data_IF_289974231326
#
_entry.id   IF_289974231326
#
_cell.length_a   1.000
_cell.length_b   1.000
_cell.length_c   1.000
_cell.angle_alpha   90.00
_cell.angle_beta   90.00
_cell.angle_gamma   90.00
#
_symmetry.space_group_name_H-M   'P 1'
#
loop_
_entity.id
_entity.type
_entity.pdbx_description
1 polymer ?
#
# COMPACT_ATOMS: atom_id res chain seq x y z
N UNK A 1 9.97 -22.41 10.77
CA UNK A 1 9.09 -21.16 10.35
C UNK A 1 10.47 -20.03 10.91
N UNK A 2 9.83 -18.76 9.77
CA UNK A 2 11.27 -17.70 9.98
C UNK A 2 9.55 -16.23 9.91
N UNK A 3 9.82 -15.92 11.13
CA UNK A 3 9.08 -15.03 10.98
C UNK A 3 9.41 -13.68 10.19
N UNK A 4 8.75 -12.94 8.95
CA UNK A 4 9.40 -11.95 8.70
C UNK A 4 9.15 -10.41 9.10
N UNK A 5 8.23 -10.25 10.09
CA UNK A 5 8.18 -9.59 11.19
C UNK A 5 7.41 -9.45 12.32
N UNK A 6 7.01 -9.17 13.37
CA UNK A 6 6.46 -9.20 14.52
C UNK A 6 5.02 -8.37 14.28
N UNK A 7 4.03 -9.19 14.62
CA UNK A 7 3.08 -8.58 14.73
C UNK A 7 3.09 -7.18 15.88
N UNK A 8 1.51 -6.67 15.81
CA UNK A 8 1.15 -5.85 17.05
C UNK A 8 1.21 -6.60 18.37
N UNK A 9 1.37 -6.58 19.42
CA UNK A 9 1.41 -6.93 20.60
C UNK A 9 0.16 -6.90 21.81
N UNK A 10 -0.17 -7.86 22.34
CA UNK A 10 -1.14 -7.93 22.85
C UNK A 10 -0.99 -6.96 24.10
N UNK A 11 -1.78 -6.49 24.90
CA UNK A 11 -1.84 -5.45 26.06
C UNK A 11 -1.20 -6.58 27.08
N UNK A 12 -0.06 -5.79 27.32
CA UNK A 12 0.63 -6.80 28.89
C UNK A 12 1.61 -7.82 28.64
N UNK A 13 1.82 -8.28 27.31
CA UNK A 13 3.14 -9.12 26.79
C UNK A 13 4.00 -8.19 26.62
N UNK A 14 4.81 -8.23 27.42
CA UNK A 14 6.21 -7.77 27.59
C UNK A 14 7.11 -8.32 26.62
N UNK A 15 6.96 -9.59 26.37
CA UNK A 15 7.56 -9.98 25.39
C UNK A 15 7.50 -10.33 23.96
N UNK A 16 6.48 -9.79 23.48
CA UNK A 16 5.71 -9.47 22.37
C UNK A 16 6.12 -8.11 22.30
N UNK A 17 6.21 -7.14 23.06
CA UNK A 17 6.57 -5.53 22.51
C UNK A 17 7.49 -5.75 22.15
N UNK A 18 8.66 -6.33 23.03
CA UNK A 18 10.35 -5.96 23.21
C UNK A 18 10.58 -6.67 21.72
N UNK A 19 9.90 -7.87 21.08
CA UNK A 19 10.14 -8.53 19.44
C UNK A 19 9.58 -6.96 18.55
N UNK A 20 8.08 -6.70 19.29
CA UNK A 20 7.41 -5.60 18.00
C UNK A 20 8.24 -4.83 18.00
N UNK A 21 9.35 -4.00 18.74
CA UNK A 21 10.44 -3.21 19.01
C UNK A 21 11.59 -3.11 18.41
N UNK A 22 11.92 -4.68 18.26
CA UNK A 22 12.66 -5.53 17.27
C UNK A 22 12.75 -4.96 15.71
N UNK A 23 10.87 -4.51 15.27
CA UNK A 23 10.75 -4.42 13.78
C UNK A 23 11.45 -3.21 13.59
N UNK A 24 12.24 -2.86 12.03
CA UNK A 24 12.63 -1.86 11.36
C UNK A 24 11.68 -1.58 10.22
N UNK A 25 11.16 -0.58 10.96
CA UNK A 25 10.03 0.34 10.43
C UNK A 25 10.95 1.37 9.23
N UNK A 26 10.88 1.77 7.93
CA UNK A 26 11.42 2.38 7.26
C UNK A 26 10.60 3.39 5.82
N UNK A 27 10.82 3.97 5.33
CA UNK A 27 10.58 4.53 4.60
C UNK A 27 11.76 5.41 3.30
N UNK A 28 11.59 5.09 2.08
CA UNK A 28 12.52 5.41 0.98
C UNK A 28 11.64 6.37 0.13
N UNK A 29 12.02 7.15 -0.29
CA UNK A 29 12.14 8.19 -1.09
C UNK A 29 12.66 7.67 -3.02
N UNK A 30 11.87 7.70 -3.76
CA UNK A 30 12.45 7.39 -5.07
C UNK A 30 12.62 6.20 -5.02
N UNK A 31 11.81 4.92 -4.91
CA UNK A 31 12.37 3.63 -4.46
C UNK A 31 12.34 2.68 -6.07
N UNK A 32 14.20 2.91 -6.28
CA UNK A 32 14.02 2.54 -7.27
C UNK A 32 13.60 0.72 -7.07
N UNK A 33 13.18 -0.11 -8.42
CA UNK A 33 12.70 -1.13 -8.07
C UNK A 33 13.36 -1.98 -9.60
N UNK A 34 13.33 -1.76 -10.37
CA UNK A 34 14.00 -2.06 -11.74
C UNK A 34 15.12 -2.49 -11.60
N UNK A 35 15.49 -3.45 -11.99
CA UNK A 35 16.74 -4.21 -12.34
C UNK A 35 17.50 -4.00 -13.47
N UNK A 36 16.82 -3.85 -14.46
CA UNK A 36 17.26 -3.26 -15.90
C UNK A 36 17.15 -1.99 -16.35
N UNK A 37 15.82 -1.36 -15.52
CA UNK A 37 15.59 0.36 -15.78
C UNK A 37 15.90 1.09 -14.68
N UNK A 38 17.29 1.00 -14.45
CA UNK A 38 17.76 1.79 -12.91
C UNK A 38 17.04 2.96 -12.73
N UNK A 39 16.49 3.74 -13.88
CA UNK A 39 15.66 4.97 -13.52
C UNK A 39 14.22 4.97 -13.22
N UNK A 40 13.78 3.98 -13.43
CA UNK A 40 12.52 3.71 -12.72
C UNK A 40 12.38 3.71 -11.61
N UNK A 41 11.54 4.38 -10.73
CA UNK A 41 11.38 4.93 -9.16
C UNK A 41 9.96 5.02 -9.16
N UNK A 42 9.40 4.94 -8.02
CA UNK A 42 8.40 4.61 -7.33
C UNK A 42 8.46 6.40 -6.27
N UNK A 43 7.31 6.95 -6.17
CA UNK A 43 7.93 8.34 -5.13
C UNK A 43 8.24 7.94 -3.92
N UNK A 44 7.27 6.51 -3.66
CA UNK A 44 7.96 6.35 -2.26
C UNK A 44 7.42 4.88 -1.59
N UNK A 45 8.27 4.01 -1.08
CA UNK A 45 8.02 2.79 -0.49
C UNK A 45 8.01 2.99 1.49
N UNK A 46 6.97 2.23 1.54
CA UNK A 46 7.57 1.86 3.29
C UNK A 46 7.82 0.36 3.25
N UNK A 47 8.79 0.03 4.17
CA UNK A 47 9.13 -1.46 4.37
C UNK A 47 9.08 -1.65 5.58
N UNK A 48 8.87 -2.96 5.81
CA UNK A 48 9.01 -3.70 7.72
C UNK A 48 10.75 -4.64 7.59
N UNK A 49 11.58 -4.12 7.93
CA UNK A 49 12.48 -5.45 7.83
C UNK A 49 13.26 -5.76 6.64
N UNK A 50 13.35 -4.95 6.03
CA UNK A 50 14.09 -4.68 4.65
C UNK A 50 12.89 -5.25 3.68
N UNK A 51 11.46 -5.59 3.86
CA UNK A 51 10.46 -6.51 2.66
C UNK A 51 9.27 -5.08 2.72
N UNK A 52 9.46 -4.74 1.02
CA UNK A 52 8.60 -3.83 0.72
C UNK A 52 6.80 -4.38 1.13
N UNK A 53 5.90 -3.50 1.87
CA UNK A 53 4.70 -3.83 2.24
C UNK A 53 3.88 -2.65 1.65
N UNK A 54 4.70 -1.43 1.09
CA UNK A 54 3.42 -0.65 0.79
C UNK A 54 4.30 0.46 -0.58
N UNK A 55 3.79 0.40 -1.65
CA UNK A 55 4.32 1.54 -2.69
C UNK A 55 3.24 2.55 -2.50
N UNK A 56 3.75 3.85 -3.16
CA UNK A 56 3.00 4.81 -3.58
C UNK A 56 3.45 5.94 -4.75
N UNK A 57 2.65 6.15 -5.46
CA UNK A 57 2.42 7.10 -6.64
C UNK A 57 1.93 8.51 -6.07
N UNK A 58 2.44 9.19 -5.59
CA UNK A 58 1.99 10.75 -4.88
C UNK A 58 1.64 11.96 -6.02
N UNK A 59 0.60 12.26 -5.84
CA UNK A 59 0.21 13.62 -6.68
C UNK A 59 -0.09 14.41 -6.30
N UNK A 60 0.10 16.38 -6.71
CA UNK A 60 -0.12 17.77 -5.67
C UNK A 60 -1.11 17.94 -6.96
N UNK A 61 -2.12 18.28 -6.52
CA UNK A 61 -3.31 19.58 -7.45
C UNK A 61 -2.66 20.81 -7.70
N UNK A 62 -1.41 21.49 -6.57
CA UNK A 62 -0.73 22.85 -7.03
C UNK A 62 0.10 22.26 -8.40
N UNK A 63 0.29 21.53 -9.25
CA UNK A 63 0.58 20.59 -10.51
C UNK A 63 -0.09 20.40 -10.85
N UNK A 64 -1.88 20.81 -10.90
CA UNK A 64 -2.72 19.93 -11.63
C UNK A 64 -2.57 18.74 -11.72
N UNK A 65 -1.77 17.98 -10.84
CA UNK A 65 -2.17 16.60 -11.14
C UNK A 65 -3.44 15.93 -9.88
N UNK A 66 -4.11 14.85 -10.24
CA UNK A 66 -4.47 14.00 -9.36
C UNK A 66 -4.18 12.25 -8.61
N UNK A 67 -5.33 11.95 -8.07
CA UNK A 67 -5.02 10.74 -7.97
C UNK A 67 -5.19 10.09 -9.14
N UNK A 68 -6.07 10.22 -9.85
CA UNK A 68 -6.20 9.93 -11.00
C UNK A 68 -4.64 9.62 -12.28
N UNK A 69 -4.33 10.33 -12.01
CA UNK A 69 -2.82 10.69 -12.91
C UNK A 69 -1.73 9.36 -12.18
N UNK A 70 -2.08 9.22 -10.87
CA UNK A 70 -1.36 8.65 -9.73
C UNK A 70 -1.60 7.30 -10.11
N UNK A 71 -3.25 7.03 -10.88
CA UNK A 71 -3.55 5.26 -11.11
C UNK A 71 -3.52 5.04 -12.18
N UNK A 72 -3.07 6.40 -13.13
CA UNK A 72 -2.21 5.94 -14.91
C UNK A 72 -1.22 5.47 -15.03
N UNK A 73 -0.32 6.16 -14.02
CA UNK A 73 1.03 5.76 -13.81
C UNK A 73 1.27 4.61 -13.00
N UNK A 74 0.43 4.06 -12.26
CA UNK A 74 0.72 2.72 -12.28
C UNK A 74 0.29 1.57 -12.96
N UNK A 75 -1.09 1.91 -14.03
CA UNK A 75 -1.32 1.09 -15.12
C UNK A 75 -0.75 1.22 -16.46
N UNK A 76 0.46 2.37 -16.92
CA UNK A 76 1.00 2.59 -18.15
C UNK A 76 2.50 2.78 -17.89
N UNK A 77 3.39 2.91 -16.94
CA UNK A 77 4.59 3.35 -16.24
C UNK A 77 5.18 1.78 -15.74
N UNK A 78 4.51 1.29 -14.93
CA UNK A 78 4.72 -0.13 -13.83
C UNK A 78 4.84 -0.99 -14.42
N UNK A 79 5.79 -1.55 -15.16
CA UNK A 79 5.56 -3.30 -15.52
C UNK A 79 4.92 -4.13 -14.37
N UNK A 80 3.88 -4.87 -14.35
CA UNK A 80 3.68 -5.93 -13.78
C UNK A 80 4.51 -7.15 -13.35
N UNK A 81 5.31 -7.62 -14.47
CA UNK A 81 6.07 -8.74 -14.47
C UNK A 81 7.54 -7.66 -13.54
N UNK A 82 7.68 -6.77 -12.96
CA UNK A 82 8.67 -6.61 -12.36
C UNK A 82 8.99 -7.26 -11.01
N UNK A 83 9.89 -7.34 -9.82
CA UNK A 83 9.75 -8.32 -8.99
C UNK A 83 8.96 -7.94 -8.07
N UNK A 84 9.24 -6.48 -7.47
CA UNK A 84 8.33 -6.09 -6.68
C UNK A 84 6.68 -5.86 -6.86
N UNK A 85 6.16 -5.84 -8.13
CA UNK A 85 5.03 -5.65 -8.43
C UNK A 85 4.38 -7.14 -8.80
N UNK A 86 4.95 -8.48 -8.34
CA UNK A 86 4.54 -10.13 -8.49
C UNK A 86 3.35 -9.81 -7.28
N UNK A 87 2.49 -11.30 -7.80
CA UNK A 87 1.91 -11.65 -6.62
C UNK A 87 2.92 -11.63 -5.28
N UNK A 88 2.41 -11.44 -4.21
CA UNK A 88 2.87 -11.26 -2.70
C UNK A 88 4.24 -10.73 -2.70
N UNK A 89 5.04 -10.01 -3.34
CA UNK A 89 5.95 -8.92 -3.01
C UNK A 89 5.72 -7.29 -2.37
N UNK A 90 4.61 -7.22 -2.41
CA UNK A 90 3.87 -6.10 -2.22
C UNK A 90 2.78 -5.96 -1.22
N UNK A 91 1.99 -5.98 -0.16
CA UNK A 91 1.04 -5.81 0.09
C UNK A 91 0.01 -5.26 -0.53
N UNK A 92 0.09 -3.91 -0.65
CA UNK A 92 -0.64 -2.46 -1.20
C UNK A 92 0.10 -1.66 -2.14
N UNK A 93 -0.14 -0.84 -3.24
CA UNK A 93 -0.04 0.01 -3.64
C UNK A 93 -0.91 0.85 -3.90
N UNK A 94 -0.61 2.15 -3.44
CA UNK A 94 -1.35 3.36 -3.13
C UNK A 94 -1.16 4.68 -4.36
N UNK A 95 -2.33 5.12 -4.95
CA UNK A 95 -2.50 6.45 -5.26
C UNK A 95 -3.05 7.24 -4.82
N UNK A 96 -2.59 8.60 -4.74
CA UNK A 96 -2.19 9.27 -3.54
C UNK A 96 -2.50 10.98 -4.25
N UNK A 97 -3.24 11.97 -3.62
CA UNK A 97 -3.46 13.29 -3.90
C UNK A 97 -3.73 13.82 -2.34
N UNK A 98 -4.13 15.13 -2.31
CA UNK A 98 -4.22 15.76 -1.20
C UNK A 98 -5.25 15.52 -0.92
N UNK A 99 -6.35 15.23 -1.25
CA UNK A 99 -7.82 14.83 -1.62
C UNK A 99 -8.80 13.34 -1.53
N UNK A 100 -7.72 12.39 -2.04
CA UNK A 100 -8.17 11.27 -2.57
C UNK A 100 -7.22 10.42 -2.25
N UNK A 101 -7.02 9.04 -1.77
CA UNK A 101 -6.57 7.87 -1.88
C UNK A 101 -7.21 6.63 -2.81
N UNK A 102 -6.69 6.34 -3.68
CA UNK A 102 -6.60 4.46 -3.88
C UNK A 102 -5.61 3.29 -3.63
N UNK A 103 -6.29 2.26 -3.28
CA UNK A 103 -5.71 1.15 -3.48
C UNK A 103 -5.44 -0.14 -4.48
N UNK A 104 -4.90 -0.55 -4.66
CA UNK A 104 -4.72 -1.95 -5.62
C UNK A 104 -3.74 -2.93 -4.78
N UNK A 105 -4.32 -4.00 -4.83
CA UNK A 105 -2.93 -5.24 -4.31
C UNK A 105 -2.60 -5.87 -5.53
N UNK A 106 -3.00 -6.14 -6.53
CA UNK A 106 -2.64 -6.60 -7.89
C UNK A 106 -2.51 -6.22 -8.97
N UNK A 107 -1.04 -5.27 -9.28
CA UNK A 107 -1.19 -4.74 -10.56
C UNK A 107 -0.97 -5.81 -11.64
N UNK A 108 -2.07 -4.94 -13.07
CA UNK A 108 -2.26 -5.95 -14.04
C UNK A 108 -1.87 -5.19 -15.15
N UNK A 109 -1.20 -4.38 -15.30
CA UNK A 109 -1.29 -3.18 -16.11
C UNK A 109 -2.46 -2.04 -16.41
N UNK A 110 -2.71 -2.08 -17.37
CA UNK A 110 -4.34 -1.35 -17.80
C UNK A 110 -4.98 -1.73 -17.09
N UNK A 111 -5.31 -3.11 -17.10
CA UNK A 111 -6.31 -3.82 -15.61
C UNK A 111 -6.43 -3.53 -14.62
N UNK A 112 -5.35 -3.44 -14.07
CA UNK A 112 -4.95 -2.68 -12.38
C UNK A 112 -6.38 -2.32 -12.12
N UNK A 113 -7.04 -2.67 -11.27
CA UNK A 113 -8.22 -2.65 -10.20
C UNK A 113 -8.11 -1.50 -9.20
N UNK A 114 -8.15 -0.29 -8.57
CA UNK A 114 -7.76 0.92 -7.81
C UNK A 114 -9.24 0.92 -7.39
N UNK A 115 -9.71 0.64 -5.89
CA UNK A 115 -10.57 0.84 -5.39
C UNK A 115 -10.30 2.30 -4.15
N UNK A 116 -11.49 3.03 -4.01
CA UNK A 116 -11.20 4.58 -3.30
C UNK A 116 -11.07 3.41 -1.38
N UNK A 117 -9.75 4.52 -1.15
CA UNK A 117 -9.32 3.93 0.55
C UNK A 117 -9.52 5.56 1.17
N UNK A 118 -11.12 6.20 0.66
CA UNK A 118 -11.32 7.21 1.81
C UNK A 118 -12.40 6.76 2.73
N UNK A 119 -12.37 7.98 3.68
CA UNK A 119 -13.12 7.54 4.99
C UNK A 119 -14.55 7.94 4.75
N UNK A 120 -15.15 8.36 3.57
CA UNK A 120 -15.94 9.05 3.37
C UNK A 120 -16.55 10.48 4.19
N UNK A 121 -17.55 10.81 3.81
CA UNK A 121 -17.56 12.34 3.69
C UNK A 121 -19.43 12.46 3.05
N UNK A 122 -20.44 13.00 4.40
CA UNK A 122 -21.26 13.35 3.94
C UNK A 122 -22.52 12.67 3.37
N UNK A 123 -22.22 11.42 3.61
CA UNK A 123 -23.04 10.18 3.32
C UNK A 123 -22.50 9.38 1.81
N UNK A 124 -21.64 10.36 1.24
CA UNK A 124 -20.83 9.97 -0.54
C UNK A 124 -19.12 9.51 0.06
N UNK A 125 -18.73 9.30 -1.11
CA UNK A 125 -17.17 9.06 -1.27
C UNK A 125 -16.28 10.24 -0.84
N UNK A 126 -15.14 10.38 -0.49
CA UNK A 126 -14.15 11.53 -0.26
C UNK A 126 -13.85 11.39 0.78
N UNK A 127 -13.32 12.31 1.23
CA UNK A 127 -12.59 12.49 2.46
C UNK A 127 -12.95 14.02 3.43
N UNK A 128 -13.30 13.91 4.58
CA UNK A 128 -14.36 15.00 5.51
C UNK A 128 -12.87 15.88 5.20
N UNK A 129 -13.23 17.60 5.09
CA UNK A 129 -12.23 18.59 5.27
C UNK A 129 -11.37 18.32 6.66
N UNK A 130 -9.82 18.83 6.11
CA UNK A 130 -9.09 18.88 7.45
C UNK A 130 -8.75 20.22 7.38
N UNK A 131 -8.81 20.71 8.33
CA UNK A 131 -8.14 22.43 8.95
C UNK A 131 -6.69 22.29 9.38
N UNK A 132 -6.21 20.99 9.27
CA UNK A 132 -4.66 21.18 10.20
C UNK A 132 -3.72 20.71 9.23
N UNK A 133 -4.14 20.51 7.35
CA UNK A 133 -3.23 19.52 6.68
C UNK A 133 -4.42 19.15 5.62
N UNK A 134 -3.42 17.82 5.19
CA UNK A 134 -4.49 17.98 4.10
C UNK A 134 -5.55 16.55 4.10
N UNK A 135 -6.82 16.28 3.45
CA UNK A 135 -8.18 15.08 3.10
C UNK A 135 -7.49 14.17 3.73
N UNK A 136 -6.06 13.14 3.50
CA UNK A 136 -5.79 12.17 2.91
C UNK A 136 -4.55 12.18 4.11
N UNK A 137 -4.32 12.92 5.26
CA UNK A 137 -3.47 12.67 6.53
C UNK A 137 -3.67 11.78 7.17
N UNK A 138 -4.90 11.11 7.30
CA UNK A 138 -5.38 10.07 8.07
C UNK A 138 -4.60 8.74 7.89
N UNK A 139 -3.76 8.42 6.77
CA UNK A 139 -3.45 7.65 5.69
C UNK A 139 -1.88 7.76 6.36
N UNK A 140 -1.35 8.64 6.76
CA UNK A 140 0.14 8.85 7.30
C UNK A 140 -0.10 9.11 8.93
N UNK A 141 -1.08 9.34 9.13
CA UNK A 141 -1.33 9.61 10.88
C UNK A 141 -1.92 8.42 11.57
N UNK A 142 -3.03 7.48 11.01
CA UNK A 142 -3.82 6.54 11.33
C UNK A 142 -3.25 5.11 10.89
N UNK A 143 -3.55 4.83 9.60
CA UNK A 143 -3.31 3.78 9.15
C UNK A 143 -1.98 3.25 8.60
N UNK A 144 -1.01 3.72 8.24
CA UNK A 144 0.48 4.04 7.68
C UNK A 144 1.54 3.83 9.36
N UNK A 145 0.55 4.06 10.20
CA UNK A 145 1.99 4.02 11.81
C UNK A 145 1.96 2.49 12.24
N UNK A 146 3.33 1.67 12.84
CA UNK A 146 3.53 0.92 12.84
C UNK A 146 2.70 -0.13 13.36
N UNK A 147 1.82 0.44 14.05
CA UNK A 147 1.01 -0.75 15.64
C UNK A 147 -0.34 -1.08 14.17
N UNK A 148 -0.79 -0.04 13.51
CA UNK A 148 -2.24 -0.51 12.61
C UNK A 148 -1.25 -1.06 11.30
N UNK A 149 -0.44 -0.93 10.73
CA UNK A 149 0.15 -1.37 9.57
C UNK A 149 0.48 -2.69 9.92
N UNK A 150 1.02 -3.34 10.77
CA UNK A 150 1.53 -4.60 11.39
C UNK A 150 -0.21 -5.29 11.42
N UNK A 151 -1.12 -4.97 12.38
CA UNK A 151 -1.92 -5.10 12.95
C UNK A 151 -2.82 -5.65 11.11
N UNK A 152 -2.85 -4.73 10.12
CA UNK A 152 -3.75 -4.65 8.74
C UNK A 152 -2.47 -5.89 8.37
N UNK A 153 -1.47 -6.11 8.27
CA UNK A 153 -0.87 -7.30 7.84
C UNK A 153 -1.32 -8.60 8.32
N UNK A 154 -0.88 -8.41 9.68
CA UNK A 154 -1.66 -9.89 10.19
C UNK A 154 -3.34 -10.12 10.49
N UNK A 155 -3.52 -9.40 10.11
CA UNK A 155 -5.28 -9.68 10.31
C UNK A 155 -6.45 -9.43 9.86
N UNK A 156 -5.66 -8.82 8.50
CA UNK A 156 -6.63 -8.28 7.92
C UNK A 156 -6.44 -8.58 5.83
N UNK A 157 -5.14 -8.39 5.95
CA UNK A 157 -4.25 -8.86 4.35
C UNK A 157 -5.02 -10.70 4.30
N UNK A 158 -5.16 -10.99 3.44
CA UNK A 158 -5.80 -12.38 3.28
C UNK A 158 -5.30 -12.76 1.49
N UNK A 159 -5.04 -13.94 1.32
CA UNK A 159 -4.89 -14.21 0.46
C UNK A 159 -5.67 -15.40 0.05
N UNK A 160 -6.79 -14.92 -1.13
CA UNK A 160 -7.99 -16.02 -1.45
C UNK A 160 -7.49 -16.78 -2.74
N UNK A 161 -7.98 -17.81 -3.01
CA UNK A 161 -7.94 -18.45 -4.17
C UNK A 161 -9.50 -18.29 -4.65
N UNK A 162 -9.56 -18.05 -5.83
CA UNK A 162 -10.41 -17.88 -6.88
C UNK A 162 -10.58 -18.54 -7.91
N UNK A 163 -11.64 -19.42 -8.63
CA UNK A 163 -11.27 -20.03 -9.90
C UNK A 163 -11.79 -18.91 -10.43
N UNK A 164 -10.89 -18.88 -12.11
CA UNK A 164 -11.90 -17.57 -12.89
C UNK A 164 -12.96 -18.68 -13.54
N UNK A 165 -13.58 -18.43 -15.00
CA UNK A 165 -14.18 -19.20 -15.43
C UNK A 165 -14.00 -20.00 -16.59
N UNK A 166 -12.96 -20.39 -16.81
CA UNK A 166 -12.18 -21.26 -16.97
C UNK A 166 -11.77 -22.06 -16.50
N UNK A 167 -11.70 -22.26 -15.22
CA UNK A 167 -11.65 -23.43 -14.15
C UNK A 167 -10.26 -23.20 -13.01
N UNK A 168 -9.59 -22.06 -13.57
CA UNK A 168 -7.77 -22.04 -13.09
C UNK A 168 -8.10 -21.36 -11.31
N UNK A 169 -7.20 -22.02 -10.75
CA UNK A 169 -6.69 -21.36 -9.63
C UNK A 169 -6.82 -19.80 -10.19
N UNK A 170 -6.66 -18.85 -9.33
CA UNK A 170 -6.05 -17.36 -9.69
C UNK A 170 -6.23 -17.06 -7.99
N UNK A 171 -4.79 -16.76 -7.63
CA UNK A 171 -4.59 -16.10 -5.79
C UNK A 171 -4.67 -14.69 -5.73
N UNK A 172 -5.52 -13.82 -5.21
CA UNK A 172 -6.30 -12.80 -5.14
C UNK A 172 -5.79 -12.09 -3.97
N UNK A 173 -5.25 -11.43 -3.47
CA UNK A 173 -4.51 -10.51 -2.17
C UNK A 173 -6.00 -9.25 -1.95
N UNK A 174 -6.51 -9.69 -0.87
CA UNK A 174 -7.18 -8.64 -0.41
C UNK A 174 -7.00 -8.22 1.23
N UNK A 175 -7.74 -6.81 1.62
CA UNK A 175 -7.82 -6.30 2.86
C UNK A 175 -8.97 -5.95 3.30
#
# INVERSE_FOLDING_TARGET
DVDLFYGTPTPGNTRAEELFRANIFSVTRQLRYSKDESQLALDMGILINGLPVATFELKNRLTKQTVEDAVQQYKRDRDPKELLFQFGRCAVHFAVDDQEVRMCTSLAGRDSWFLPFNKGFNHGAGNPPNPHGLKTDYLWREILTPRSLTDILENYAQTVEQKDDSGRKKRRQIF
#
